data_IF_241716374310
#
_entry.id   IF_241716374310
#
_cell.length_a   1.000
_cell.length_b   1.000
_cell.length_c   1.000
_cell.angle_alpha   90.00
_cell.angle_beta   90.00
_cell.angle_gamma   90.00
#
_symmetry.space_group_name_H-M   'P 1'
#
loop_
_entity.id
_entity.type
_entity.pdbx_description
1 polymer ?
#
# COMPACT_ATOMS: atom_id res chain seq x y z
N UNK A 1 10.80 -27.19 -72.69
CA UNK A 1 10.67 -26.18 -71.85
C UNK A 1 10.35 -26.17 -70.16
N UNK A 2 11.09 -25.41 -69.89
CA UNK A 2 10.98 -25.96 -67.85
C UNK A 2 9.91 -24.68 -67.38
N UNK A 3 9.11 -24.98 -66.83
CA UNK A 3 8.59 -24.10 -65.68
C UNK A 3 9.34 -23.58 -64.92
N UNK A 4 9.77 -22.51 -64.55
CA UNK A 4 10.52 -22.00 -63.17
C UNK A 4 8.97 -21.18 -62.33
N UNK A 5 8.62 -22.32 -60.98
CA UNK A 5 7.90 -21.79 -60.02
C UNK A 5 8.50 -21.00 -59.03
N UNK A 6 8.52 -19.76 -59.05
CA UNK A 6 8.92 -18.59 -57.71
C UNK A 6 8.31 -18.92 -56.53
N UNK A 7 8.21 -18.86 -55.67
CA UNK A 7 7.52 -19.37 -54.39
C UNK A 7 7.99 -17.68 -54.17
N UNK A 8 6.72 -16.96 -53.86
CA UNK A 8 6.71 -16.21 -53.10
C UNK A 8 6.55 -16.46 -51.80
N UNK A 9 7.27 -15.94 -51.21
CA UNK A 9 7.52 -16.49 -49.57
C UNK A 9 7.10 -15.01 -49.19
N UNK A 10 5.79 -14.91 -48.51
CA UNK A 10 4.94 -13.99 -47.77
C UNK A 10 5.47 -14.09 -46.21
N UNK A 11 6.60 -13.67 -46.22
CA UNK A 11 6.73 -13.14 -44.95
C UNK A 11 5.75 -12.13 -43.99
N UNK A 12 4.80 -12.70 -43.76
CA UNK A 12 3.85 -11.82 -42.97
C UNK A 12 4.88 -11.13 -41.49
N UNK A 13 5.43 -9.80 -41.63
CA UNK A 13 6.01 -9.40 -40.48
C UNK A 13 5.19 -9.26 -39.37
N UNK A 14 5.35 -10.24 -38.49
CA UNK A 14 4.26 -9.82 -36.81
C UNK A 14 5.48 -8.99 -36.80
N UNK A 15 4.82 -7.59 -36.93
CA UNK A 15 5.53 -6.69 -36.18
C UNK A 15 4.99 -6.50 -34.44
N UNK A 16 5.84 -6.22 -33.84
CA UNK A 16 5.76 -6.29 -32.37
C UNK A 16 4.84 -5.05 -31.96
N UNK A 17 3.43 -4.91 -31.93
CA UNK A 17 2.97 -3.75 -31.26
C UNK A 17 3.82 -3.53 -30.39
N UNK A 18 4.38 -2.68 -30.42
CA UNK A 18 5.37 -1.73 -29.25
C UNK A 18 4.26 -1.60 -28.16
N UNK A 19 4.46 -2.29 -27.01
CA UNK A 19 3.04 -2.37 -26.13
C UNK A 19 3.66 -0.89 -25.46
N UNK A 20 2.83 -0.05 -25.72
CA UNK A 20 2.52 1.94 -25.24
C UNK A 20 1.87 1.37 -23.39
N UNK A 21 3.04 1.85 -22.61
CA UNK A 21 3.00 1.45 -21.18
C UNK A 21 1.72 2.26 -21.20
N UNK A 22 0.58 1.36 -20.28
CA UNK A 22 -0.56 2.15 -20.04
C UNK A 22 -0.30 3.62 -19.00
N UNK A 23 -0.89 4.46 -19.77
CA UNK A 23 -1.45 5.70 -18.90
C UNK A 23 -2.28 5.89 -17.92
N UNK A 24 -2.50 4.85 -16.83
CA UNK A 24 -3.15 4.65 -15.65
C UNK A 24 -2.94 5.80 -14.48
N UNK A 25 -2.99 6.34 -14.45
CA UNK A 25 -2.73 7.52 -13.09
C UNK A 25 -3.42 7.02 -11.56
N UNK A 26 -2.60 6.83 -10.31
CA UNK A 26 -3.26 6.67 -9.07
C UNK A 26 -3.17 7.85 -8.39
N UNK A 27 -4.28 8.14 -7.43
CA UNK A 27 -4.36 8.72 -6.11
C UNK A 27 -4.63 8.38 -5.15
N UNK A 28 -4.17 8.30 -4.52
CA UNK A 28 -4.40 7.28 -3.08
C UNK A 28 -4.63 8.41 -2.41
N UNK A 29 -5.95 8.26 -1.27
CA UNK A 29 -6.48 9.52 -0.11
C UNK A 29 -6.43 8.09 0.95
N UNK A 30 -5.68 8.43 2.44
CA UNK A 30 -5.73 8.10 3.60
C UNK A 30 -7.27 8.27 4.44
N UNK A 31 -8.09 7.96 3.99
CA UNK A 31 -9.86 8.60 4.84
C UNK A 31 -9.52 8.43 5.61
N UNK A 32 -10.41 9.16 6.67
CA UNK A 32 -10.44 8.91 8.53
C UNK A 32 -12.40 8.16 8.70
N UNK A 33 -12.34 7.07 8.90
CA UNK A 33 -13.97 6.34 9.02
C UNK A 33 -13.97 6.78 10.55
N UNK A 34 -13.24 7.45 11.65
CA UNK A 34 -13.95 7.19 12.68
C UNK A 34 -13.02 7.44 13.89
N UNK A 35 -12.96 7.64 15.09
CA UNK A 35 -11.76 7.72 16.29
C UNK A 35 -12.29 7.70 17.76
N UNK A 36 -11.66 6.82 18.41
CA UNK A 36 -12.72 6.34 19.73
C UNK A 36 -11.15 6.59 20.70
N UNK A 37 -12.02 7.47 22.08
CA UNK A 37 -10.71 7.09 23.02
C UNK A 37 -11.46 6.80 24.15
N UNK A 38 -10.57 5.94 25.25
CA UNK A 38 -11.02 5.35 26.05
C UNK A 38 -10.22 5.02 27.18
N UNK A 39 -9.96 5.93 27.72
CA UNK A 39 -8.78 6.38 28.96
C UNK A 39 -7.93 6.61 27.91
N UNK A 40 -6.24 6.62 28.25
CA UNK A 40 -4.86 6.98 27.21
C UNK A 40 -5.18 6.35 26.36
N UNK A 41 -5.80 5.67 26.19
CA UNK A 41 -5.90 4.34 24.67
C UNK A 41 -6.86 5.35 23.36
N UNK A 42 -5.93 5.89 22.26
CA UNK A 42 -7.05 6.54 21.30
C UNK A 42 -7.09 5.27 20.19
N UNK A 43 -7.87 5.50 19.54
CA UNK A 43 -8.05 4.32 18.29
C UNK A 43 -8.39 5.09 17.43
N UNK A 44 -7.74 5.11 16.04
CA UNK A 44 -8.53 5.67 14.21
C UNK A 44 -8.69 4.32 13.77
N UNK A 45 -10.32 4.26 12.73
CA UNK A 45 -10.24 3.75 11.56
C UNK A 45 -10.23 4.60 10.80
N UNK A 46 -9.91 3.85 9.68
CA UNK A 46 -9.12 4.05 8.24
C UNK A 46 -9.56 3.51 7.36
N UNK A 47 -9.51 4.51 5.67
CA UNK A 47 -9.51 3.74 4.71
C UNK A 47 -9.26 4.14 3.54
N UNK A 48 -8.35 3.12 2.79
CA UNK A 48 -7.81 3.82 1.72
C UNK A 48 -8.87 4.12 0.46
N UNK A 49 -9.07 5.52 -0.21
CA UNK A 49 -9.82 5.91 -1.06
C UNK A 49 -8.84 5.53 -2.46
N UNK A 50 -8.96 5.23 -3.23
CA UNK A 50 -8.11 5.08 -4.81
C UNK A 50 -8.52 5.03 -5.45
N UNK A 51 -8.42 6.36 -6.09
CA UNK A 51 -8.38 7.06 -7.64
C UNK A 51 -8.01 6.84 -8.50
N UNK A 52 -8.66 6.02 -9.89
CA UNK A 52 -7.82 5.45 -11.09
C UNK A 52 -8.45 6.34 -12.03
N UNK A 53 -7.82 6.70 -12.86
CA UNK A 53 -7.55 7.60 -13.82
C UNK A 53 -7.21 7.38 -14.96
N UNK A 54 -7.61 6.39 -15.81
CA UNK A 54 -7.38 5.48 -17.26
C UNK A 54 -7.61 7.06 -18.29
N UNK A 55 -6.31 7.05 -19.03
CA UNK A 55 -6.20 8.16 -19.56
C UNK A 55 -5.54 7.36 -21.29
N UNK A 56 -6.15 5.94 -21.33
CA UNK A 56 -5.85 5.50 -22.83
C UNK A 56 -7.09 5.15 -23.00
N UNK A 57 -7.09 4.75 -24.62
CA UNK A 57 -8.36 4.02 -24.82
C UNK A 57 -8.69 3.14 -25.08
N UNK A 58 -8.59 2.07 -23.95
CA UNK A 58 -8.32 0.65 -23.81
C UNK A 58 -8.99 0.69 -22.38
N UNK A 59 -10.04 -0.08 -22.37
CA UNK A 59 -10.25 -0.65 -21.48
C UNK A 59 -9.93 -2.11 -20.75
N UNK A 60 -9.17 -1.91 -19.42
CA UNK A 60 -8.91 -2.83 -18.46
C UNK A 60 -9.46 -4.20 -17.88
N UNK A 61 -10.11 -4.73 -18.59
CA UNK A 61 -11.07 -6.13 -17.78
C UNK A 61 -10.00 -6.92 -16.69
N UNK A 62 -10.79 -7.48 -15.68
CA UNK A 62 -10.20 -8.28 -14.90
C UNK A 62 -8.76 -8.06 -14.46
N UNK A 63 -8.32 -6.46 -14.60
CA UNK A 63 -7.65 -6.07 -13.57
C UNK A 63 -6.84 -6.33 -11.98
N UNK A 64 -6.22 -6.82 -11.27
CA UNK A 64 -5.77 -6.98 -10.25
C UNK A 64 -5.25 -5.97 -9.46
N UNK A 65 -6.40 -5.15 -8.31
CA UNK A 65 -5.39 -3.95 -7.93
C UNK A 65 -5.50 -4.83 -6.42
N UNK A 66 -3.93 -4.59 -5.79
CA UNK A 66 -3.34 -4.89 -4.47
C UNK A 66 -3.07 -3.79 -3.78
N UNK A 67 -3.26 -3.62 -2.67
CA UNK A 67 -2.59 -2.52 -1.50
C UNK A 67 -2.23 -3.57 -0.39
N UNK A 68 -1.14 -2.49 0.24
CA UNK A 68 -0.37 -2.78 1.32
C UNK A 68 -0.56 -1.41 1.84
N UNK A 69 -0.90 -1.55 3.52
CA UNK A 69 -1.00 -0.62 4.64
C UNK A 69 -0.16 -0.67 5.13
N UNK A 70 1.13 0.75 5.57
CA UNK A 70 2.21 0.44 6.52
C UNK A 70 1.89 1.16 8.06
N UNK A 71 2.05 0.16 9.31
CA UNK A 71 2.12 0.73 10.40
C UNK A 71 3.79 1.20 10.64
N UNK A 72 3.34 2.07 11.56
CA UNK A 72 5.07 2.12 11.97
C UNK A 72 4.26 1.85 13.88
N UNK A 73 5.43 1.48 14.22
CA UNK A 73 5.75 0.92 15.95
C UNK A 73 5.64 2.52 16.60
N UNK A 74 4.87 2.92 17.56
CA UNK A 74 5.37 3.81 18.51
C UNK A 74 6.71 3.83 18.61
N UNK A 75 6.86 2.94 19.77
CA UNK A 75 7.97 2.79 20.52
C UNK A 75 9.51 2.21 20.40
N UNK A 76 9.35 1.33 18.77
CA UNK A 76 10.63 0.99 18.31
C UNK A 76 10.77 1.58 17.04
N UNK A 77 9.56 2.25 16.34
CA UNK A 77 9.75 2.88 14.77
C UNK A 77 10.04 1.63 13.63
N UNK A 78 9.45 0.06 14.23
CA UNK A 78 9.42 -0.52 13.36
C UNK A 78 8.49 -0.75 12.40
N UNK A 79 8.95 -0.51 11.05
CA UNK A 79 7.64 -0.94 9.97
C UNK A 79 7.35 -2.45 10.17
N UNK A 80 5.62 -2.63 9.78
CA UNK A 80 4.76 -3.56 9.60
C UNK A 80 3.78 -3.52 8.86
N UNK A 81 3.37 -4.53 8.33
CA UNK A 81 1.88 -4.52 7.62
C UNK A 81 0.80 -4.52 8.27
N UNK A 82 -0.03 -3.50 8.27
CA UNK A 82 -1.50 -3.24 8.95
C UNK A 82 -2.22 -3.65 8.39
N UNK A 83 -2.79 -3.79 7.03
CA UNK A 83 -3.72 -4.45 6.41
C UNK A 83 -3.21 -4.82 4.84
N UNK A 84 -3.76 -5.58 4.32
CA UNK A 84 -3.29 -6.39 2.61
C UNK A 84 -4.99 -6.58 2.21
N UNK A 85 -4.17 -6.17 1.33
CA UNK A 85 -6.00 -7.10 0.04
C UNK A 85 -6.00 -6.60 -1.21
N UNK A 86 -6.44 -7.90 -1.92
CA UNK A 86 -6.28 -7.58 -3.08
C UNK A 86 -7.98 -7.49 -4.03
N UNK A 87 -8.50 -6.69 -5.39
CA UNK A 87 -9.64 -6.83 -5.85
C UNK A 87 -9.21 -6.85 -7.13
N UNK A 88 -10.08 -7.65 -7.77
CA UNK A 88 -10.80 -7.32 -9.46
C UNK A 88 -11.50 -6.15 -9.18
N UNK A 89 -11.58 -5.60 -10.71
CA UNK A 89 -11.73 -4.03 -11.12
C UNK A 89 -11.64 -4.30 -12.59
N UNK A 90 -12.62 -3.93 -13.11
CA UNK A 90 -12.40 -3.87 -14.72
C UNK A 90 -12.77 -1.82 -15.06
N UNK A 91 -11.61 -1.33 -15.39
CA UNK A 91 -10.80 0.11 -15.90
C UNK A 91 -11.41 0.35 -16.72
N UNK A 92 -12.28 0.97 -16.92
CA UNK A 92 -12.95 2.03 -18.67
C UNK A 92 -12.12 2.35 -19.17
N UNK A 93 -12.28 2.70 -20.38
CA UNK A 93 -11.04 3.55 -20.97
C UNK A 93 -11.58 4.86 -20.90
N UNK A 94 -10.48 5.93 -21.13
CA UNK A 94 -10.82 7.28 -20.88
C UNK A 94 -12.01 7.83 -19.61
N UNK A 95 -11.81 7.15 -18.69
CA UNK A 95 -12.65 7.50 -17.43
C UNK A 95 -11.83 7.28 -16.11
N UNK A 96 -12.87 7.88 -15.09
CA UNK A 96 -12.47 7.81 -13.79
C UNK A 96 -13.46 6.79 -12.80
N UNK A 97 -12.38 6.05 -12.00
CA UNK A 97 -12.96 5.33 -11.06
C UNK A 97 -12.32 5.15 -9.76
N UNK A 98 -13.78 5.22 -8.70
CA UNK A 98 -13.11 4.87 -7.10
C UNK A 98 -13.04 3.27 -6.27
N UNK A 99 -11.83 3.00 -6.21
CA UNK A 99 -11.88 1.78 -5.39
C UNK A 99 -11.39 2.15 -3.87
N UNK A 100 -12.08 1.54 -3.05
CA UNK A 100 -12.00 1.62 -1.81
C UNK A 100 -11.38 0.26 -0.81
N UNK A 101 -10.21 0.38 0.05
CA UNK A 101 -9.36 -0.58 0.67
C UNK A 101 -10.72 -1.50 1.90
N UNK A 102 -10.35 -2.37 1.98
CA UNK A 102 -10.91 -2.82 3.47
C UNK A 102 -10.85 -1.88 4.72
N UNK A 103 -11.55 -1.56 4.98
CA UNK A 103 -11.17 -0.77 6.92
C UNK A 103 -9.86 -1.25 7.23
N UNK A 104 -9.00 -0.40 8.02
CA UNK A 104 -8.22 -0.40 8.86
C UNK A 104 -7.80 -0.09 10.09
N UNK A 105 -7.09 -0.13 11.35
CA UNK A 105 -7.30 0.46 12.42
C UNK A 105 -5.82 0.46 13.17
N UNK A 106 -5.51 1.92 13.77
CA UNK A 106 -4.70 1.82 14.42
C UNK A 106 -4.67 2.49 15.72
N UNK A 107 -3.92 2.52 16.82
CA UNK A 107 -4.21 2.21 18.59
C UNK A 107 -2.66 3.02 18.48
N UNK A 108 -3.18 4.08 19.30
CA UNK A 108 -1.85 4.60 20.61
C UNK A 108 -2.57 5.18 21.75
N UNK A 109 -1.34 4.02 22.41
CA UNK A 109 -1.72 4.73 24.39
C UNK A 109 -0.66 5.49 24.79
N UNK A 110 -0.95 6.69 25.33
CA UNK A 110 -0.15 8.07 25.93
C UNK A 110 0.23 7.15 26.95
N UNK A 111 1.48 7.19 26.87
CA UNK A 111 2.87 6.96 28.32
C UNK A 111 2.02 7.82 29.42
N UNK A 112 2.47 6.99 30.41
CA UNK A 112 2.44 7.92 32.07
C UNK A 112 3.53 8.82 32.65
N UNK A 113 3.88 9.63 33.29
CA UNK A 113 4.70 9.58 34.36
C UNK A 113 4.60 9.81 35.62
N UNK A 114 5.31 8.74 36.44
CA UNK A 114 4.77 8.61 37.92
C UNK A 114 5.28 9.20 39.06
N UNK A 115 5.31 10.16 39.68
CA UNK A 115 6.60 10.48 41.00
C UNK A 115 6.74 8.95 41.85
N UNK A 116 7.81 8.65 42.32
CA UNK A 116 7.95 7.41 43.07
C UNK A 116 8.28 8.06 44.35
N UNK A 117 6.92 7.96 45.25
CA UNK A 117 7.18 9.21 46.19
C UNK A 117 8.11 8.07 47.90
N UNK A 118 7.89 7.13 47.53
CA UNK A 118 9.31 6.42 48.27
C UNK A 118 10.36 6.16 47.68
N UNK A 119 11.44 6.75 47.42
CA UNK A 119 12.77 6.01 46.72
C UNK A 119 12.83 6.19 48.34
N UNK A 120 13.41 4.65 48.44
CA UNK A 120 14.16 3.80 49.56
C UNK A 120 15.35 3.45 49.50
N UNK A 121 15.90 4.17 48.43
CA UNK A 121 17.36 4.33 48.31
C UNK A 121 18.29 5.54 47.91
N UNK A 122 17.61 6.54 47.81
CA UNK A 122 17.50 7.65 47.55
C UNK A 122 16.76 8.61 47.70
N UNK A 123 16.03 9.40 49.35
CA UNK A 123 14.90 9.93 49.53
C UNK A 123 15.20 11.34 49.39
N UNK A 124 16.05 11.89 49.21
CA UNK A 124 16.85 13.17 48.82
C UNK A 124 16.81 13.54 47.37
N UNK A 125 16.13 12.60 46.60
CA UNK A 125 15.86 12.93 44.93
C UNK A 125 14.81 12.06 44.31
N UNK A 126 14.08 13.46 44.09
CA UNK A 126 12.86 12.61 43.26
C UNK A 126 12.86 11.68 42.04
N UNK A 127 12.39 10.64 41.90
CA UNK A 127 12.33 9.77 41.07
C UNK A 127 10.75 9.30 40.50
N UNK A 128 11.39 9.36 39.59
CA UNK A 128 10.13 9.25 38.04
C UNK A 128 10.03 7.80 37.56
N UNK A 129 9.11 7.23 37.70
CA UNK A 129 8.77 5.67 36.72
C UNK A 129 7.87 6.55 35.79
N UNK A 130 8.67 6.07 34.27
CA UNK A 130 8.21 6.62 32.94
C UNK A 130 7.71 5.35 32.34
N UNK A 131 6.32 5.19 31.92
CA UNK A 131 5.77 4.48 30.87
C UNK A 131 6.24 5.49 29.52
N UNK A 132 6.61 4.54 27.85
CA UNK A 132 6.27 5.98 27.20
C UNK A 132 5.14 5.48 26.46
N UNK A 133 4.92 5.96 25.36
CA UNK A 133 3.56 5.72 24.47
C UNK A 133 3.88 4.71 23.63
N UNK A 134 2.90 4.02 23.51
CA UNK A 134 2.63 2.86 22.92
C UNK A 134 1.55 2.66 21.71
N UNK A 135 1.66 1.23 21.02
CA UNK A 135 0.68 1.12 19.54
C UNK A 135 1.37 1.64 18.43
N UNK A 136 0.74 1.46 17.42
CA UNK A 136 0.82 1.85 16.37
C UNK A 136 0.40 3.25 15.35
N UNK A 137 1.08 3.46 14.36
CA UNK A 137 0.00 4.36 13.94
C UNK A 137 0.39 4.49 11.87
N UNK A 138 0.03 5.13 11.28
CA UNK A 138 -0.16 5.01 9.84
C UNK A 138 1.55 5.72 9.36
N UNK A 139 2.10 4.94 8.72
CA UNK A 139 3.25 4.80 8.15
C UNK A 139 3.42 5.31 6.82
N UNK A 140 2.54 4.69 5.72
CA UNK A 140 2.14 4.68 4.09
C UNK A 140 1.15 3.55 4.01
N UNK A 141 1.35 3.44 2.47
CA UNK A 141 0.88 2.64 1.93
C UNK A 141 1.61 2.52 0.59
N UNK A 142 1.29 0.99 -0.42
CA UNK A 142 1.91 0.36 -1.49
C UNK A 142 0.44 0.35 -2.14
N UNK A 143 0.28 0.71 -3.22
CA UNK A 143 -0.84 0.38 -3.97
C UNK A 143 -0.25 -0.45 -5.50
N UNK A 144 -0.67 -1.31 -6.41
CA UNK A 144 -0.32 -1.69 -7.43
C UNK A 144 -1.00 -2.07 -8.07
N UNK A 145 -1.56 -1.83 -9.38
CA UNK A 145 -2.10 -2.49 -10.08
C UNK A 145 -1.79 -3.25 -11.43
N UNK A 146 -2.45 -4.75 -11.78
CA UNK A 146 -1.59 -5.30 -12.59
C UNK A 146 -2.96 -5.91 -13.80
N UNK A 147 -2.25 -6.38 -14.50
CA UNK A 147 -3.18 -7.51 -15.49
C UNK A 147 -2.21 -8.42 -15.73
N UNK A 148 -2.69 -9.81 -15.47
CA UNK A 148 -1.50 -10.91 -15.62
C UNK A 148 -0.08 -10.67 -14.78
N UNK A 149 0.54 -10.84 -15.39
CA UNK A 149 2.03 -10.06 -14.40
C UNK A 149 2.36 -9.35 -14.78
N UNK A 150 2.13 -8.34 -15.88
CA UNK A 150 2.32 -6.65 -16.13
C UNK A 150 1.71 -5.67 -15.16
N UNK A 151 2.70 -4.62 -14.65
CA UNK A 151 2.29 -3.68 -13.96
C UNK A 151 1.78 -2.26 -14.49
N UNK A 152 0.20 -2.56 -14.39
CA UNK A 152 -0.77 -1.30 -15.18
C UNK A 152 -0.13 0.42 -14.48
N UNK A 153 -0.48 -0.15 -13.36
CA UNK A 153 0.02 1.03 -12.49
C UNK A 153 0.74 1.11 -10.85
N UNK A 154 1.55 2.17 -10.01
CA UNK A 154 1.82 1.55 -8.76
C UNK A 154 1.96 2.74 -8.50
N UNK A 155 1.04 3.04 -7.02
CA UNK A 155 1.30 4.39 -6.44
C UNK A 155 1.96 3.91 -4.72
N UNK A 156 2.92 4.50 -4.21
CA UNK A 156 3.27 4.56 -2.98
C UNK A 156 3.60 5.27 -2.18
N UNK A 157 4.03 5.23 -0.98
CA UNK A 157 4.50 6.88 0.00
C UNK A 157 5.79 6.76 -0.39
N UNK A 158 6.53 7.54 -0.10
CA UNK A 158 7.77 8.01 -0.60
C UNK A 158 8.91 6.65 0.04
N UNK A 159 9.63 6.52 -1.05
CA UNK A 159 10.61 5.19 0.22
C UNK A 159 9.91 4.07 0.52
N UNK A 160 8.69 3.84 0.53
CA UNK A 160 7.45 2.52 0.85
C UNK A 160 8.20 1.11 0.25
N UNK A 161 8.23 1.48 -0.83
CA UNK A 161 8.35 0.37 -1.59
C UNK A 161 10.03 -0.45 -1.34
N UNK A 162 11.11 0.01 -0.99
CA UNK A 162 12.41 -0.15 -0.65
C UNK A 162 12.26 -0.85 0.47
N UNK A 163 11.66 0.36 1.54
CA UNK A 163 11.59 -0.10 3.07
C UNK A 163 11.29 -1.63 3.50
N UNK A 164 9.89 -1.48 2.60
CA UNK A 164 8.99 -2.87 3.13
C UNK A 164 9.27 -4.15 1.87
N UNK A 165 10.25 -3.75 1.23
CA UNK A 165 10.33 -5.12 0.28
C UNK A 165 11.12 -6.37 0.93
N UNK A 166 11.87 -6.11 2.24
CA UNK A 166 12.27 -7.69 3.11
C UNK A 166 11.17 -8.35 3.61
N UNK A 167 9.83 -7.45 3.75
CA UNK A 167 8.75 -7.67 4.36
C UNK A 167 7.44 -8.48 3.43
N UNK A 168 7.57 -7.87 2.02
CA UNK A 168 6.63 -8.32 1.24
C UNK A 168 7.02 -9.34 0.30
N UNK A 169 8.81 -9.43 0.49
CA UNK A 169 9.46 -11.31 -0.12
C UNK A 169 9.50 -12.26 0.17
N UNK A 170 9.24 -12.12 2.13
CA UNK A 170 9.08 -12.80 2.87
C UNK A 170 7.80 -13.86 2.60
N UNK A 171 6.82 -13.55 2.18
CA UNK A 171 5.52 -14.14 2.37
C UNK A 171 5.26 -14.66 0.69
N UNK A 172 5.96 -14.50 -0.17
CA UNK A 172 5.91 -15.13 -1.43
C UNK A 172 6.52 -16.48 -1.32
N UNK A 173 6.94 -16.83 -0.25
CA UNK A 173 7.58 -18.35 -0.27
C UNK A 173 6.75 -19.57 0.91
N UNK A 174 5.85 -18.95 1.01
CA UNK A 174 4.53 -19.87 1.78
C UNK A 174 3.83 -20.52 0.72
#
# INVERSE_FOLDING_TARGET
>A
MKAFALPIILTLTLLPVLAEAADIRLKVKNATLGSERKGDTRKSQRQLAIEIDNRDREDYEGATIEWVVIARDIRNRKLSIASRGSKLIDIPADDEMEVTSSPYSFSKKEGEVREIKENRFRPDRPQFDVEPDSGTRYAGYIVVIKQGDDILAEAATAGMKKRMAPLLSKEKKK
#
